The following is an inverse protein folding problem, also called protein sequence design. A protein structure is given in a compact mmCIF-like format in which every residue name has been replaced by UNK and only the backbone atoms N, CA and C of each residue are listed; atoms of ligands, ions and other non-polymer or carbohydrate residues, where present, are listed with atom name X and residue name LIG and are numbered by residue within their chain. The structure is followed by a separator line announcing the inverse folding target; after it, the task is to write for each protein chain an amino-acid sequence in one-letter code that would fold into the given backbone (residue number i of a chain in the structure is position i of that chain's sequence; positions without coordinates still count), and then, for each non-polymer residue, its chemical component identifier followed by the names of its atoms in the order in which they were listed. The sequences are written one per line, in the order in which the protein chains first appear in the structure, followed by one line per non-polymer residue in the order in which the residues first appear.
data_IF_167421897669
#
_entry.id   IF_167421897669
#
_cell.length_a   1.000
_cell.length_b   1.000
_cell.length_c   1.000
_cell.angle_alpha   90.00
_cell.angle_beta   90.00
_cell.angle_gamma   90.00
#
_symmetry.space_group_name_H-M   'P 1'
#
loop_
_entity.id
_entity.type
_entity.pdbx_description
1 polymer ?
#
# COMPACT_ATOMS: atom_id res chain seq x y z
N UNK A 1 18.80 -14.60 -16.93
CA UNK A 1 18.41 -14.28 -15.91
C UNK A 1 17.32 -12.38 -16.05
N UNK A 2 16.17 -12.27 -16.27
CA UNK A 2 15.86 -11.13 -16.78
C UNK A 2 16.20 -10.11 -15.67
N UNK A 3 16.47 -9.01 -16.28
CA UNK A 3 17.20 -7.80 -16.34
C UNK A 3 16.79 -6.85 -15.33
N UNK A 4 17.37 -5.98 -14.51
CA UNK A 4 16.56 -5.71 -13.38
C UNK A 4 15.88 -3.99 -13.70
N UNK A 5 15.31 -3.94 -14.95
CA UNK A 5 14.34 -3.61 -15.43
C UNK A 5 12.51 -4.01 -15.21
N UNK A 6 12.55 -5.26 -15.27
CA UNK A 6 11.47 -6.12 -14.97
C UNK A 6 10.57 -6.44 -13.61
N UNK A 7 11.55 -5.13 -12.78
CA UNK A 7 10.79 -4.78 -11.52
C UNK A 7 9.99 -4.09 -11.45
N UNK A 8 8.70 -3.92 -10.64
CA UNK A 8 7.83 -3.16 -10.52
C UNK A 8 8.02 -2.03 -9.44
N UNK A 9 9.50 -1.71 -8.89
CA UNK A 9 9.75 -0.79 -8.50
C UNK A 9 9.90 0.50 -8.48
N UNK A 10 10.05 0.83 -9.90
CA UNK A 10 9.62 2.32 -10.37
C UNK A 10 8.49 2.55 -10.30
N UNK A 11 7.48 1.84 -10.34
CA UNK A 11 6.15 1.66 -10.39
C UNK A 11 5.59 2.39 -8.62
N UNK A 12 6.39 1.58 -7.83
CA UNK A 12 5.89 1.69 -6.42
C UNK A 12 6.57 3.11 -5.94
N UNK A 13 7.76 3.73 -6.21
CA UNK A 13 8.33 4.64 -6.44
C UNK A 13 7.81 5.85 -6.88
N UNK A 14 7.34 5.65 -8.04
CA UNK A 14 6.74 6.43 -8.32
C UNK A 14 4.83 6.99 -7.48
N UNK A 15 4.32 6.07 -7.19
CA UNK A 15 3.46 5.99 -6.31
C UNK A 15 3.13 6.23 -5.21
N UNK A 16 4.08 6.31 -4.61
CA UNK A 16 4.63 7.10 -3.10
C UNK A 16 5.27 8.97 -3.32
N UNK A 17 5.58 8.77 -4.98
CA UNK A 17 5.93 10.25 -5.30
C UNK A 17 4.48 10.93 -5.23
N UNK A 18 3.49 10.54 -5.85
CA UNK A 18 2.08 11.38 -5.97
C UNK A 18 1.70 11.32 -4.56
N UNK A 19 1.85 9.89 -3.45
CA UNK A 19 1.28 10.04 -2.38
C UNK A 19 2.10 11.24 -1.61
N UNK A 20 2.91 11.58 -1.71
CA UNK A 20 4.06 12.46 -0.99
C UNK A 20 3.40 14.37 -1.68
N UNK A 21 2.81 14.60 -2.96
CA UNK A 21 2.01 15.39 -3.62
C UNK A 21 1.17 15.55 -3.30
N UNK A 22 0.37 14.82 -2.70
CA UNK A 22 -1.21 14.97 -2.43
C UNK A 22 -1.69 14.17 -3.23
N UNK A 23 -1.56 13.44 -3.83
CA UNK A 23 -2.11 12.83 -5.73
C UNK A 23 -2.60 11.79 -5.66
N UNK A 24 -3.71 11.25 -4.24
CA UNK A 24 -4.19 10.10 -3.75
C UNK A 24 -4.68 9.13 -5.32
N UNK A 25 -5.23 10.38 -6.02
CA UNK A 25 -5.97 9.22 -7.33
C UNK A 25 -4.56 8.55 -8.05
N UNK A 26 -3.67 9.05 -8.70
CA UNK A 26 -2.54 8.80 -8.90
C UNK A 26 -1.68 8.03 -8.36
N UNK A 27 -1.60 8.31 -7.01
CA UNK A 27 -0.76 7.17 -5.89
C UNK A 27 -1.48 5.97 -5.94
N UNK A 28 -3.04 5.72 -5.74
CA UNK A 28 -4.03 4.40 -6.36
C UNK A 28 -3.81 3.70 -7.16
N UNK A 29 -3.82 4.78 -8.42
CA UNK A 29 -3.17 3.71 -9.93
C UNK A 29 -1.92 3.06 -10.43
N UNK A 30 -0.76 3.54 -9.29
CA UNK A 30 0.40 3.35 -9.17
C UNK A 30 0.41 1.87 -8.38
N UNK A 31 -0.18 1.96 -7.01
CA UNK A 31 -0.17 0.90 -5.87
C UNK A 31 -0.89 -0.34 -6.80
N UNK A 32 -1.63 0.08 -7.59
CA UNK A 32 -2.81 -1.03 -8.13
C UNK A 32 -2.12 -1.45 -9.50
N UNK A 33 -0.82 -1.39 -9.83
CA UNK A 33 -0.07 -1.80 -10.55
C UNK A 33 0.53 -3.00 -10.09
N UNK A 34 1.17 -2.62 -9.40
CA UNK A 34 1.75 -3.75 -7.95
C UNK A 34 0.74 -4.98 -8.01
N UNK A 35 -0.30 -4.78 -7.46
CA UNK A 35 -1.32 -5.55 -6.63
C UNK A 35 -1.81 -6.81 -8.24
N UNK A 36 -1.88 -5.90 -9.11
CA UNK A 36 -2.50 -6.17 -10.68
C UNK A 36 -1.55 -7.79 -10.68
N UNK A 37 -0.19 -7.59 -10.71
CA UNK A 37 0.70 -8.32 -10.92
C UNK A 37 2.12 -9.26 -9.61
N UNK A 38 1.56 -9.84 -9.12
CA UNK A 38 1.91 -10.37 -7.61
C UNK A 38 2.89 -11.57 -8.12
N UNK A 39 2.63 -11.98 -9.33
CA UNK A 39 3.77 -13.25 -10.23
C UNK A 39 4.71 -12.79 -10.54
N UNK A 40 4.85 -10.68 -10.87
CA UNK A 40 6.33 -10.43 -10.86
C UNK A 40 6.89 -9.63 -9.93
N UNK A 41 6.38 -9.41 -8.79
CA UNK A 41 6.42 -8.86 -7.14
C UNK A 41 6.85 -10.29 -6.23
N UNK A 42 6.57 -11.46 -6.46
CA UNK A 42 7.24 -12.65 -6.02
C UNK A 42 7.11 -12.13 -4.23
N UNK A 43 8.50 -12.34 -4.05
CA UNK A 43 8.22 -12.21 -2.19
C UNK A 43 8.51 -11.09 -1.89
N UNK A 44 8.57 -10.05 -2.96
CA UNK A 44 8.99 -8.45 -2.37
C UNK A 44 8.55 -7.98 -1.44
N UNK A 45 9.00 -7.33 -0.27
CA UNK A 45 8.20 -6.39 0.74
C UNK A 45 7.16 -5.68 0.38
N UNK A 46 7.83 -4.93 -0.99
CA UNK A 46 6.63 -3.77 -1.75
C UNK A 46 5.46 -4.33 -1.92
N UNK A 47 5.37 -5.50 -1.96
CA UNK A 47 3.95 -6.33 -2.00
C UNK A 47 2.42 -5.67 -1.24
N UNK A 48 3.49 -6.57 0.13
CA UNK A 48 2.53 -5.95 1.79
C UNK A 48 2.92 -4.27 1.49
N UNK A 49 3.58 -3.70 1.27
CA UNK A 49 3.17 -2.80 1.87
C UNK A 49 2.88 -1.60 0.40
N UNK A 50 2.16 -2.13 -0.69
CA UNK A 50 2.08 -1.70 -1.68
C UNK A 50 0.13 -1.40 -1.00
N UNK A 51 -0.25 -2.13 -0.68
CA UNK A 51 -1.65 -2.27 0.63
C UNK A 51 -1.66 -1.18 0.93
N UNK A 52 -0.39 -0.87 2.13
CA UNK A 52 -0.74 0.41 3.23
C UNK A 52 -0.84 1.31 2.05
N UNK A 53 0.16 1.51 1.18
CA UNK A 53 0.40 3.02 0.37
C UNK A 53 -0.88 3.39 -0.07
N UNK A 54 -1.81 1.88 -0.65
CA UNK A 54 -2.94 2.00 -1.23
C UNK A 54 -4.11 2.36 -0.84
N UNK A 55 -3.62 2.11 0.75
CA UNK A 55 -5.40 2.84 2.02
C UNK A 55 -4.91 3.72 2.21
N UNK A 56 -3.64 4.59 2.64
CA UNK A 56 -2.70 6.04 2.62
C UNK A 56 -3.21 6.90 1.38
N UNK A 57 -3.44 6.53 0.20
CA UNK A 57 -3.92 6.80 -1.23
C UNK A 57 -5.39 7.17 -1.19
N UNK A 58 -6.04 6.19 -1.17
CA UNK A 58 -7.63 6.01 -0.92
C UNK A 58 -8.24 7.60 0.13
N UNK A 59 -7.52 7.26 1.40
CA UNK A 59 -7.85 8.22 2.39
C UNK A 59 -7.41 9.23 1.99
N UNK A 60 -6.77 9.94 1.54
CA UNK A 60 -6.30 11.00 0.92
C UNK A 60 -7.33 11.34 -0.13
N UNK A 61 -7.82 10.50 -1.34
CA UNK A 61 -8.68 10.52 -1.93
C UNK A 61 -10.15 10.68 -1.87
N UNK A 62 -10.67 10.37 -0.29
CA UNK A 62 -11.52 10.41 0.32
C UNK A 62 -12.56 9.33 0.40
N UNK A 63 -11.99 8.45 -0.48
CA UNK A 63 -12.88 6.99 -0.42
C UNK A 63 -12.46 6.13 1.23
N UNK A 64 -12.97 6.77 2.24
CA UNK A 64 -12.71 5.69 3.09
C UNK A 64 -13.08 4.33 3.24
N UNK A 65 -14.10 3.78 2.51
CA UNK A 65 -14.18 2.55 2.17
C UNK A 65 -13.55 1.46 1.66
N UNK A 66 -12.70 2.39 0.73
CA UNK A 66 -12.00 1.54 -0.14
C UNK A 66 -10.42 1.56 0.60
N UNK A 67 -10.15 2.77 1.90
CA UNK A 67 -9.05 2.87 2.49
C UNK A 67 -8.98 1.41 3.19
N UNK A 68 -10.28 1.29 4.22
CA UNK A 68 -10.61 0.49 4.78
C UNK A 68 -10.10 -0.87 4.33
N UNK A 69 -10.59 -1.30 3.53
CA UNK A 69 -10.21 -2.85 2.74
C UNK A 69 -9.00 -2.55 2.86
N UNK A 70 -8.24 -2.03 1.75
CA UNK A 70 -6.79 -1.78 2.14
C UNK A 70 -6.15 -2.21 3.14
N UNK A 71 -6.05 -0.84 4.29
CA UNK A 71 -5.64 -1.09 5.50
C UNK A 71 -5.85 -2.97 6.21
N UNK A 72 -6.87 -3.61 5.65
CA UNK A 72 -7.54 -4.65 6.21
C UNK A 72 -6.49 -5.88 5.38
N UNK A 73 -6.37 -5.73 4.17
CA UNK A 73 -5.43 -6.35 3.67
C UNK A 73 -3.91 -6.94 4.12
N UNK A 74 -3.70 -5.10 4.43
CA UNK A 74 -2.01 -5.19 4.79
C UNK A 74 -1.71 -6.21 5.87
N UNK A 75 -3.05 -5.29 6.93
CA UNK A 75 -2.91 -6.11 8.27
C UNK A 75 -3.11 -7.61 8.64
N UNK A 76 -4.03 -7.84 7.67
CA UNK A 76 -4.49 -9.27 7.38
C UNK A 76 -2.62 -10.36 7.05
N UNK A 77 -2.22 -9.54 5.85
CA UNK A 77 -0.76 -10.18 5.32
C UNK A 77 0.43 -9.49 6.83
N UNK A 78 0.34 -8.84 7.35
CA UNK A 78 1.24 -8.91 8.58
C UNK A 78 0.94 -8.85 9.90
N UNK A 79 -0.08 -9.95 9.98
CA UNK A 79 -0.48 -10.36 11.22
C UNK A 79 0.09 -10.43 12.06
N UNK A 80 1.22 -11.47 11.66
CA UNK A 80 2.10 -12.52 12.85
C UNK A 80 3.74 -11.40 12.62
N UNK A 81 3.85 -10.10 11.92
CA UNK A 81 4.83 -9.39 11.68
C UNK A 81 5.36 -9.23 13.21
N UNK A 82 6.53 -8.52 13.65
CA UNK A 82 6.95 -8.21 15.05
C UNK A 82 6.00 -6.57 15.36
N UNK A 83 5.77 -7.05 16.78
CA UNK A 83 5.01 -5.99 17.26
C UNK A 83 5.47 -4.51 17.08
N UNK A 84 6.32 -4.75 17.72
CA UNK A 84 7.18 -3.55 17.55
C UNK A 84 7.40 -2.32 16.30
N UNK A 85 7.42 -3.11 15.01
CA UNK A 85 7.58 -2.64 13.47
C UNK A 85 6.77 -1.47 13.66
N UNK A 86 7.52 0.30 13.96
CA UNK A 86 6.65 1.00 13.54
C UNK A 86 6.00 1.37 12.41
N UNK A 87 5.94 0.67 11.09
CA UNK A 87 5.13 0.46 9.99
C UNK A 87 3.50 -0.20 10.45
N UNK A 88 4.09 -1.26 10.97
CA UNK A 88 3.00 -2.05 11.46
C UNK A 88 1.90 -1.26 12.55
N UNK A 89 2.65 -0.53 13.51
CA UNK A 89 1.99 0.03 14.75
C UNK A 89 1.52 1.33 14.02
N UNK A 90 1.78 2.11 13.14
CA UNK A 90 1.14 3.20 11.98
C UNK A 90 -0.04 2.49 11.64
N UNK A 91 -0.01 1.75 10.65
CA UNK A 91 -0.80 1.43 10.06
C UNK A 91 -2.59 1.24 10.85
N UNK A 92 -1.93 0.36 11.99
CA UNK A 92 -3.35 -0.05 13.03
C UNK A 92 -3.71 1.33 13.71
N UNK A 93 -3.41 2.03 13.84
CA UNK A 93 -3.23 3.56 14.13
C UNK A 93 -4.03 4.28 13.02
N UNK A 94 -3.90 4.13 12.03
CA UNK A 94 -4.46 4.90 10.74
C UNK A 94 -5.84 4.40 10.54
N UNK A 95 -5.69 2.94 10.50
CA UNK A 95 -6.84 2.07 10.76
C UNK A 95 -7.99 2.23 11.30
N UNK A 96 -7.46 2.32 12.59
CA UNK A 96 -8.49 2.69 14.02
C UNK A 96 -9.41 4.01 13.76
N UNK A 97 -8.82 4.74 13.09
CA UNK A 97 -9.42 6.40 12.87
C UNK A 97 -9.99 6.28 11.63
N UNK A 98 -10.40 5.61 10.79
CA UNK A 98 -11.27 5.17 9.86
C UNK A 98 -12.62 5.00 10.56
N UNK A 99 -13.40 6.14 10.42
CA UNK A 99 -15.13 6.08 10.85
C UNK A 99 -15.75 4.62 10.77
N UNK A 100 -15.94 4.18 11.46
CA UNK A 100 -17.02 3.05 11.54
C UNK A 100 -18.67 3.75 10.58
N UNK A 101 -18.66 3.68 9.95
CA UNK A 101 -20.33 3.78 9.02
C UNK A 101 -21.35 3.64 9.96
#
# INVERSE_FOLDING_TARGET
MPGGFDSLYPVYIRGLAYLRMGEGRLATAEFQKLLDHPGIIGRFVIGALSHLQMARAQKMAGNEAAARKSYEDFLTLWKDADADLPVYQQAKAEYAKLRKD
#
